data_IF_288057091288
#
_entry.id   IF_288057091288
#
_cell.length_a   1.000
_cell.length_b   1.000
_cell.length_c   1.000
_cell.angle_alpha   90.00
_cell.angle_beta   90.00
_cell.angle_gamma   90.00
#
_symmetry.space_group_name_H-M   'P 1'
#
loop_
_entity.id
_entity.type
_entity.pdbx_description
1 polymer ?
#
# COMPACT_ATOMS: atom_id res chain seq x y z
N UNK A 1 -7.59 -30.12 0.88
CA UNK A 1 -6.82 -28.84 0.28
C UNK A 1 -7.34 -27.82 0.82
N UNK A 2 -5.80 -27.16 1.77
CA UNK A 2 -5.76 -25.69 2.61
C UNK A 2 -5.77 -24.83 1.13
N UNK A 3 -6.78 -24.32 1.12
CA UNK A 3 -6.70 -23.24 0.25
C UNK A 3 -5.98 -21.84 1.42
N UNK A 4 -4.50 -22.09 1.02
CA UNK A 4 -3.45 -20.77 1.50
C UNK A 4 -4.08 -19.51 1.01
N UNK A 5 -4.83 -18.47 1.56
CA UNK A 5 -5.14 -17.54 1.18
C UNK A 5 -3.85 -16.68 1.50
N UNK A 6 -2.90 -16.90 0.34
CA UNK A 6 -1.73 -15.79 0.07
C UNK A 6 -2.28 -14.14 0.03
N UNK A 7 -2.63 -13.44 1.49
CA UNK A 7 -2.81 -12.54 1.59
C UNK A 7 -1.71 -11.62 0.73
N UNK A 8 -2.25 -10.24 -0.59
CA UNK A 8 -0.70 -10.39 -1.30
C UNK A 8 -0.55 -9.40 -0.77
N UNK A 9 -1.01 -8.43 0.09
CA UNK A 9 -0.14 -7.35 0.75
C UNK A 9 -0.25 -7.52 2.34
N UNK A 10 0.62 -6.75 2.53
CA UNK A 10 1.54 -7.28 4.19
C UNK A 10 0.29 -6.18 5.05
N UNK A 11 -0.36 -6.21 6.23
CA UNK A 11 -1.77 -5.54 6.73
C UNK A 11 -0.78 -4.11 7.00
N UNK A 12 0.59 -3.90 7.08
CA UNK A 12 0.51 -2.18 7.41
C UNK A 12 0.73 -1.55 5.90
N UNK A 13 0.37 -2.18 4.92
CA UNK A 13 0.10 -1.74 3.45
C UNK A 13 -1.26 -0.88 3.93
N UNK A 14 -2.42 -1.39 4.48
CA UNK A 14 -3.54 -1.10 4.52
C UNK A 14 -3.79 0.61 5.55
N UNK A 15 -2.55 0.49 6.82
CA UNK A 15 -2.14 1.70 7.29
C UNK A 15 -2.05 2.77 6.39
N UNK A 16 -0.78 2.33 6.08
CA UNK A 16 0.08 3.76 5.36
C UNK A 16 -1.09 3.69 3.86
N UNK A 17 -1.98 3.05 3.57
CA UNK A 17 -3.13 3.72 2.82
C UNK A 17 -3.99 4.83 3.06
N UNK A 18 -4.40 4.47 4.51
CA UNK A 18 -5.27 4.97 5.68
C UNK A 18 -4.60 6.64 5.84
N UNK A 19 -3.28 6.36 5.66
CA UNK A 19 -2.39 7.96 6.20
C UNK A 19 -2.36 8.31 5.18
N UNK A 20 -2.15 7.62 3.90
CA UNK A 20 -1.64 9.00 2.57
C UNK A 20 -3.61 9.05 2.64
N UNK A 21 -4.56 8.24 2.99
CA UNK A 21 -5.70 9.13 2.18
C UNK A 21 -6.34 10.16 3.79
N UNK A 22 -5.84 9.89 4.90
CA UNK A 22 -6.14 10.95 5.88
C UNK A 22 -5.19 12.09 5.56
N UNK A 23 -4.32 12.01 4.41
CA UNK A 23 -3.43 13.51 4.15
C UNK A 23 -2.42 13.42 5.50
N UNK A 24 -1.98 12.23 5.95
CA UNK A 24 -0.46 12.00 7.20
C UNK A 24 0.41 11.81 6.38
N UNK A 25 0.36 11.51 5.44
CA UNK A 25 1.49 11.08 4.10
C UNK A 25 1.33 11.48 2.98
N UNK A 26 2.21 12.36 2.19
CA UNK A 26 2.33 12.11 1.24
C UNK A 26 2.59 11.00 0.13
N UNK A 27 2.54 10.80 -0.70
CA UNK A 27 2.48 10.04 -1.57
C UNK A 27 4.07 9.32 -1.87
N UNK A 28 5.17 10.30 -2.04
CA UNK A 28 6.71 9.61 -1.90
C UNK A 28 6.68 8.74 -0.21
N UNK A 29 6.34 9.30 0.45
CA UNK A 29 6.44 8.22 1.83
C UNK A 29 6.05 7.25 1.46
N UNK A 30 4.38 7.21 1.07
CA UNK A 30 4.04 5.63 0.86
C UNK A 30 4.42 4.80 -0.11
N UNK A 31 5.15 5.41 -1.28
CA UNK A 31 5.87 4.45 -2.21
C UNK A 31 6.94 3.54 -1.15
N UNK A 32 7.72 4.59 -0.45
CA UNK A 32 8.94 3.93 0.17
C UNK A 32 8.17 3.34 1.21
N UNK A 33 7.46 3.11 2.40
CA UNK A 33 6.56 2.16 3.32
C UNK A 33 6.22 0.88 2.65
N UNK A 34 5.67 1.14 1.29
CA UNK A 34 5.24 0.37 0.57
C UNK A 34 6.27 -0.93 -0.02
N UNK A 35 7.15 -0.21 -0.50
CA UNK A 35 8.34 -0.89 -0.86
C UNK A 35 9.24 -2.01 0.50
N UNK A 36 8.97 -1.11 1.17
CA UNK A 36 9.59 -1.82 2.67
C UNK A 36 8.87 -2.77 2.89
N UNK A 37 7.77 -2.67 2.79
CA UNK A 37 6.80 -3.84 3.10
C UNK A 37 6.55 -4.87 2.22
N UNK A 38 7.55 -4.66 1.18
CA UNK A 38 7.24 -5.94 -0.30
C UNK A 38 6.32 -5.05 -1.27
N UNK A 39 5.68 -4.44 -1.35
CA UNK A 39 4.92 -4.20 -2.55
C UNK A 39 5.78 -3.40 -3.56
N UNK A 40 5.32 -4.12 -4.64
CA UNK A 40 5.82 -3.70 -5.86
C UNK A 40 5.93 -2.23 -5.97
N UNK A 41 7.29 -1.22 -6.47
CA UNK A 41 6.63 -0.08 -7.10
C UNK A 41 5.09 -0.09 -7.57
N UNK A 42 4.85 -0.45 -8.85
CA UNK A 42 4.14 -0.12 -9.37
C UNK A 42 2.52 -1.10 -9.29
N UNK A 43 2.10 -1.53 -7.89
CA UNK A 43 1.42 -1.51 -7.54
C UNK A 43 1.07 -0.08 -6.43
N UNK A 44 2.19 -0.51 -5.58
CA UNK A 44 1.93 1.21 -4.76
C UNK A 44 1.60 2.96 -5.53
N UNK A 45 2.27 2.43 -6.70
CA UNK A 45 1.97 3.73 -7.48
C UNK A 45 0.60 3.81 -8.40
N UNK A 46 0.06 2.45 -8.38
CA UNK A 46 -1.18 2.50 -8.87
C UNK A 46 -2.31 2.74 -7.11
N UNK A 47 -1.71 2.37 -6.36
CA UNK A 47 -2.74 2.16 -4.85
C UNK A 47 -3.08 3.94 -4.50
N UNK A 48 -1.67 4.94 -4.45
CA UNK A 48 -1.14 6.24 -4.12
C UNK A 48 -2.04 7.28 -5.16
N UNK A 49 -2.23 6.61 -6.55
CA UNK A 49 -2.93 7.02 -8.23
C UNK A 49 -4.50 7.04 -7.48
N UNK A 50 -5.26 5.86 -6.85
CA UNK A 50 -6.53 5.97 -6.28
C UNK A 50 -6.97 6.57 -5.15
N UNK A 51 -6.05 7.55 -4.47
CA UNK A 51 -6.50 8.13 -3.15
C UNK A 51 -7.53 9.40 -4.04
N UNK A 52 -7.17 9.66 -5.26
CA UNK A 52 -7.78 11.28 -5.72
C UNK A 52 -8.81 10.96 -6.55
N UNK A 53 -9.71 10.29 -5.93
CA UNK A 53 -11.13 9.97 -6.57
C UNK A 53 -11.93 10.17 -5.12
#
# INVERSE_FOLDING_TARGET
MARNTRHPHHPGVYQAMDDLRGGKMGRRDFLRIATLLGVSVPVAYTLAGCEKT
#
